data_IF_644366637865
#
_entry.id   IF_644366637865
#
_cell.length_a   1.000
_cell.length_b   1.000
_cell.length_c   1.000
_cell.angle_alpha   90.00
_cell.angle_beta   90.00
_cell.angle_gamma   90.00
#
_symmetry.space_group_name_H-M   'P 1'
#
loop_
_entity.id
_entity.type
_entity.pdbx_description
1 polymer ?
#
# COMPACT_ATOMS: atom_id res chain seq x y z
N UNK A 1 -5.43 5.66 1.86
CA UNK A 1 -5.27 6.02 0.70
C UNK A 1 -6.27 6.51 0.07
N UNK A 2 -6.88 7.43 -0.53
CA UNK A 2 -8.29 7.84 -1.33
C UNK A 2 -8.24 6.99 -2.48
N UNK A 3 -9.03 6.08 -2.72
CA UNK A 3 -9.03 4.84 -4.06
C UNK A 3 -10.05 4.37 -4.77
N UNK A 4 -11.02 5.32 -4.70
CA UNK A 4 -12.69 5.46 -5.03
C UNK A 4 -12.28 4.69 -6.36
N UNK A 5 -13.57 3.89 -7.01
CA UNK A 5 -13.51 3.61 -7.93
C UNK A 5 -12.54 2.61 -8.33
N UNK A 6 -11.98 1.73 -7.29
CA UNK A 6 -11.07 0.73 -7.76
C UNK A 6 -11.45 -0.84 -7.06
N UNK A 7 -11.77 -1.90 -7.91
CA UNK A 7 -11.78 -2.91 -7.22
C UNK A 7 -11.04 -3.83 -6.81
N UNK A 8 -11.04 -4.28 -5.58
CA UNK A 8 -9.98 -4.57 -4.72
C UNK A 8 -9.05 -5.41 -5.57
N UNK A 9 -9.49 -6.33 -6.84
CA UNK A 9 -8.78 -6.77 -7.60
C UNK A 9 -7.39 -6.00 -8.89
N UNK A 10 -8.08 -4.60 -8.91
CA UNK A 10 -7.40 -3.26 -9.89
C UNK A 10 -6.27 -2.97 -8.69
N UNK A 11 -6.26 -3.16 -7.31
CA UNK A 11 -4.80 -2.47 -6.42
C UNK A 11 -3.86 -3.78 -6.08
N UNK A 12 -2.68 -3.32 -6.34
CA UNK A 12 -1.63 -4.35 -6.11
C UNK A 12 -0.72 -3.45 -5.31
N UNK A 13 -0.11 -4.78 -4.25
CA UNK A 13 0.79 -4.26 -2.68
C UNK A 13 1.89 -4.82 -3.12
N UNK A 14 2.91 -4.72 -3.44
CA UNK A 14 4.05 -5.56 -3.18
C UNK A 14 5.49 -4.47 -2.16
N UNK A 15 6.19 -4.99 -1.74
CA UNK A 15 7.12 -5.02 -0.56
C UNK A 15 8.62 -5.90 -0.88
N UNK A 16 9.67 -5.10 -2.19
CA UNK A 16 10.73 -5.48 -2.21
C UNK A 16 11.74 -4.45 -1.63
N UNK A 17 12.95 -5.05 -0.72
CA UNK A 17 13.87 -4.56 0.27
C UNK A 17 13.21 -4.14 1.41
N UNK A 18 13.06 -3.04 1.27
CA UNK A 18 12.39 -1.73 2.34
C UNK A 18 11.21 -0.91 1.72
N UNK A 19 10.97 -0.53 -0.02
CA UNK A 19 10.24 -0.03 -0.95
C UNK A 19 8.52 -0.62 -0.51
N UNK A 20 7.85 -0.21 -0.22
CA UNK A 20 6.37 -0.54 -0.05
C UNK A 20 5.46 -0.05 -1.38
N UNK A 21 5.54 -0.46 -2.27
CA UNK A 21 4.74 0.13 -3.58
C UNK A 21 2.90 -0.33 -3.72
N UNK A 22 3.10 0.06 -4.32
CA UNK A 22 1.45 0.13 -4.39
C UNK A 22 1.45 0.75 -5.55
N UNK A 23 0.43 0.03 -6.29
CA UNK A 23 -0.20 0.31 -8.30
C UNK A 23 -1.60 0.09 -7.99
N UNK A 24 -2.29 1.14 -8.52
CA UNK A 24 -3.72 0.81 -9.23
C UNK A 24 -4.23 1.11 -10.36
N UNK A 25 -4.39 0.02 -11.08
CA UNK A 25 -5.09 0.31 -12.00
C UNK A 25 -6.45 -0.17 -12.54
N UNK A 26 -6.80 0.74 -13.48
CA UNK A 26 -8.27 0.61 -14.06
C UNK A 26 -8.05 0.81 -15.44
N UNK A 27 -8.65 -0.62 -16.18
CA UNK A 27 -8.81 -0.21 -17.43
C UNK A 27 -9.87 0.72 -17.86
N UNK A 28 -9.99 1.86 -18.72
CA UNK A 28 -11.38 2.10 -18.84
C UNK A 28 -11.60 1.77 -20.71
N UNK A 29 -12.96 1.43 -20.97
CA UNK A 29 -13.50 1.41 -22.42
C UNK A 29 -13.52 2.41 -23.01
N UNK A 30 -12.62 2.14 -24.25
CA UNK A 30 -12.34 3.54 -25.26
C UNK A 30 -13.73 4.01 -26.08
N UNK A 31 -14.85 3.07 -25.99
CA UNK A 31 -15.79 3.42 -26.76
C UNK A 31 -16.81 3.80 -26.03
N UNK A 32 -16.86 4.91 -24.97
CA UNK A 32 -18.02 5.40 -24.46
C UNK A 32 -17.71 6.90 -24.76
N UNK A 33 -18.67 7.80 -25.30
CA UNK A 33 -18.74 9.00 -25.35
C UNK A 33 -19.91 9.75 -24.47
N UNK A 34 -19.14 10.57 -23.88
CA UNK A 34 -19.46 11.47 -22.33
C UNK A 34 -19.99 12.51 -22.69
N UNK A 35 -21.00 13.22 -22.05
CA UNK A 35 -21.59 14.31 -22.28
C UNK A 35 -20.60 15.47 -21.28
N UNK A 36 -19.95 14.63 -20.45
CA UNK A 36 -19.13 15.65 -18.99
C UNK A 36 -18.68 14.24 -18.30
N UNK A 37 -17.37 14.17 -17.66
CA UNK A 37 -16.79 13.60 -16.82
C UNK A 37 -15.59 14.27 -16.15
N UNK A 38 -15.62 14.24 -14.90
CA UNK A 38 -15.25 14.80 -13.65
C UNK A 38 -14.03 13.97 -12.82
N UNK A 39 -14.05 12.89 -12.70
CA UNK A 39 -13.47 11.88 -12.64
C UNK A 39 -12.85 10.86 -13.81
N UNK A 40 -11.36 10.80 -13.75
CA UNK A 40 -10.71 10.50 -14.49
C UNK A 40 -9.78 8.98 -13.51
N UNK A 41 -10.25 8.03 -13.76
CA UNK A 41 -9.41 7.36 -13.13
C UNK A 41 -8.54 6.46 -13.90
N UNK A 42 -7.61 6.79 -13.55
CA UNK A 42 -5.79 6.83 -14.09
C UNK A 42 -5.13 5.41 -13.58
N UNK A 43 -4.36 5.10 -14.38
CA UNK A 43 -2.88 4.12 -13.55
C UNK A 43 -2.48 5.28 -12.22
N UNK A 44 -2.41 4.34 -11.03
CA UNK A 44 -1.56 5.09 -9.90
C UNK A 44 -0.40 4.90 -9.17
N UNK A 45 0.48 5.16 -9.07
CA UNK A 45 1.56 4.34 -7.90
C UNK A 45 1.94 5.29 -7.26
N UNK A 46 2.16 4.66 -5.92
CA UNK A 46 2.81 4.74 -4.91
C UNK A 46 4.08 4.07 -4.15
N UNK A 47 5.43 5.18 -3.68
CA UNK A 47 5.94 4.08 -3.36
C UNK A 47 6.22 5.05 -1.85
N UNK A 48 6.47 3.83 -0.52
CA UNK A 48 6.68 4.15 0.45
C UNK A 48 8.38 3.53 1.04
N UNK A 49 9.14 4.36 1.82
CA UNK A 49 10.11 3.38 2.35
C UNK A 49 9.84 3.11 3.51
N UNK A 50 10.48 1.79 3.96
CA UNK A 50 9.55 1.39 5.12
C UNK A 50 11.18 1.51 6.09
N UNK A 51 11.21 1.77 7.33
CA UNK A 51 11.99 1.80 7.98
C UNK A 51 12.54 0.84 8.47
N UNK A 52 13.93 -0.30 9.04
CA UNK A 52 14.12 -1.01 9.30
C UNK A 52 13.55 -2.03 10.62
N UNK A 53 12.68 -0.92 11.26
CA UNK A 53 12.36 -1.70 12.53
C UNK A 53 10.89 -1.88 12.60
N UNK A 54 10.70 -2.78 11.31
CA UNK A 54 8.98 -2.63 11.04
C UNK A 54 8.88 -4.68 11.14
N UNK A 55 7.85 -4.92 11.20
CA UNK A 55 7.41 -6.55 10.96
C UNK A 55 7.30 -6.63 9.47
N UNK A 56 7.67 -7.30 8.41
CA UNK A 56 7.60 -7.07 7.31
C UNK A 56 6.71 -7.77 7.01
N UNK A 57 6.83 -9.15 7.68
CA UNK A 57 5.70 -10.11 7.90
C UNK A 57 4.24 -10.18 7.68
N UNK A 58 4.01 -9.05 8.66
CA UNK A 58 2.77 -8.79 9.44
C UNK A 58 2.21 -7.50 8.90
N UNK A 59 2.35 -7.53 7.44
CA UNK A 59 1.53 -6.23 6.61
C UNK A 59 0.31 -6.24 6.66
N UNK A 60 -0.52 -5.78 6.71
CA UNK A 60 -2.26 -5.56 6.78
C UNK A 60 -2.79 -4.85 5.77
N UNK A 61 -3.85 -4.90 4.53
CA UNK A 61 -4.24 -4.19 4.12
C UNK A 61 -5.88 -4.62 3.75
N UNK A 62 -6.84 -3.47 4.29
CA UNK A 62 -7.85 -3.64 3.88
C UNK A 62 -8.53 -2.24 3.32
N UNK A 63 -9.58 -2.28 1.98
CA UNK A 63 -10.22 -1.25 1.53
C UNK A 63 -11.65 -1.16 2.05
N UNK A 64 -12.26 0.11 2.37
CA UNK A 64 -13.26 0.33 3.11
C UNK A 64 -13.64 0.75 2.12
N UNK A 65 -15.07 1.81 1.96
CA UNK A 65 -15.18 3.20 1.41
C UNK A 65 -14.48 3.82 0.53
N UNK A 66 -13.61 3.31 -0.31
CA UNK A 66 -13.16 3.79 -1.09
C UNK A 66 -11.96 4.25 -0.45
N UNK A 67 -11.36 4.24 0.66
CA UNK A 67 -10.03 4.32 1.25
C UNK A 67 -9.35 2.88 1.40
N UNK A 68 -8.01 2.63 0.64
CA UNK A 68 -7.24 2.03 0.95
C UNK A 68 -6.50 2.36 2.89
N UNK A 69 -6.38 0.88 3.58
CA UNK A 69 -5.72 1.12 5.24
C UNK A 69 -4.45 0.05 4.96
N UNK A 70 -3.87 0.41 5.04
CA UNK A 70 -2.69 -0.20 5.33
C UNK A 70 -2.04 -0.02 6.93
N UNK A 71 -1.72 -1.19 7.85
CA UNK A 71 -1.31 -1.72 8.67
C UNK A 71 0.18 -2.27 9.05
N UNK A 72 1.20 -1.34 9.44
CA UNK A 72 2.38 -1.82 9.60
C UNK A 72 2.47 -2.40 10.65
N UNK A 73 2.92 -3.22 11.42
CA UNK A 73 3.32 -3.03 12.63
C UNK A 73 5.04 -2.85 13.08
N UNK A 74 5.49 -1.96 14.13
CA UNK A 74 6.80 -1.85 14.23
C UNK A 74 7.32 -3.38 15.04
N UNK A 75 8.48 -3.87 14.75
CA UNK A 75 9.50 -4.71 15.37
C UNK A 75 9.64 -4.71 16.91
N UNK A 76 9.34 -6.05 17.59
CA UNK A 76 9.77 -5.57 18.94
C UNK A 76 10.84 -5.28 19.30
N UNK A 77 10.93 -4.14 20.21
CA UNK A 77 12.39 -3.81 20.52
C UNK A 77 12.93 -4.91 21.60
N UNK A 78 14.06 -5.67 21.31
CA UNK A 78 14.78 -6.35 22.23
C UNK A 78 15.12 -5.84 23.49
N UNK A 79 14.85 -6.17 24.46
CA UNK A 79 15.79 -5.33 25.64
C UNK A 79 17.29 -5.79 25.64
N UNK A 80 18.01 -4.76 25.97
CA UNK A 80 19.61 -4.90 25.29
C UNK A 80 20.20 -6.13 26.43
N UNK A 81 21.10 -6.83 25.88
CA UNK A 81 21.60 -8.11 26.79
C UNK A 81 23.36 -7.74 27.36
N UNK A 82 22.94 -7.43 28.67
CA UNK A 82 24.62 -7.08 29.01
C UNK A 82 25.39 -8.58 28.60
N UNK A 83 26.53 -8.38 28.61
CA UNK A 83 27.55 -9.05 28.07
C UNK A 83 28.67 -9.06 29.25
N UNK A 84 28.60 -9.27 30.07
CA UNK A 84 30.01 -9.62 31.22
C UNK A 84 31.55 -9.78 30.00
N UNK A 85 32.32 -9.66 30.22
CA UNK A 85 33.54 -9.41 29.79
C UNK A 85 34.33 -10.59 30.90
N UNK A 86 35.11 -11.70 30.26
CA UNK A 86 35.64 -12.53 30.98
C UNK A 86 36.98 -12.23 31.62
#
# INVERSE_FOLDING_TARGET
MAVPGYDKSGITISLEENKLKIVGKKEESTDRKFLMKEFDFTTFQRLFYLPEDVQKDKIEATVENGILHLVIYKAEVKPAINVSIK
#
